data_IF_081234611392
#
_entry.id   IF_081234611392
#
_cell.length_a   1.000
_cell.length_b   1.000
_cell.length_c   1.000
_cell.angle_alpha   90.00
_cell.angle_beta   90.00
_cell.angle_gamma   90.00
#
_symmetry.space_group_name_H-M   'P 1'
#
loop_
_entity.id
_entity.type
_entity.pdbx_description
1 polymer ?
#
# COMPACT_ATOMS: atom_id res chain seq x y z
N UNK A 1 0.72 27.27 2.18
CA UNK A 1 -0.49 27.31 1.33
C UNK A 1 -0.63 25.60 2.01
N UNK A 2 -1.81 25.67 3.09
CA UNK A 2 -2.00 24.67 3.83
C UNK A 2 -3.07 23.46 3.80
N UNK A 3 -2.41 23.10 2.52
CA UNK A 3 -3.22 21.66 2.21
C UNK A 3 -2.75 20.27 2.77
N UNK A 4 -3.33 19.61 3.67
CA UNK A 4 -3.31 18.70 4.27
C UNK A 4 -2.12 17.37 3.76
N UNK A 5 -0.92 17.17 3.64
CA UNK A 5 -0.76 16.24 2.91
C UNK A 5 -1.40 14.67 2.60
N UNK A 6 -1.38 14.35 1.44
CA UNK A 6 -2.14 13.46 0.94
C UNK A 6 -1.53 11.96 0.58
N UNK A 7 -1.42 11.20 1.45
CA UNK A 7 -1.14 9.95 0.72
C UNK A 7 -2.42 8.84 0.33
N UNK A 8 -1.76 7.89 -0.76
CA UNK A 8 -2.40 7.27 -1.63
C UNK A 8 -2.28 5.64 -0.64
N UNK A 9 -2.88 5.47 -0.52
CA UNK A 9 -3.01 3.27 -0.07
C UNK A 9 -3.34 2.61 -1.04
N UNK A 10 -3.04 1.58 -1.38
CA UNK A 10 -3.47 0.26 -1.96
C UNK A 10 -3.52 -0.91 -1.65
N UNK A 11 -4.70 -1.21 -0.39
CA UNK A 11 -4.72 -2.36 0.03
C UNK A 11 -4.95 -3.51 -0.85
N UNK A 12 -5.39 -3.72 -2.49
CA UNK A 12 -5.19 -4.82 -3.34
C UNK A 12 -4.22 -5.72 -3.41
N UNK A 13 -4.48 -7.06 -3.99
CA UNK A 13 -3.40 -7.57 -4.64
C UNK A 13 -3.54 -8.27 -5.73
N UNK A 14 -4.00 -8.29 -6.83
CA UNK A 14 -4.74 -8.91 -7.83
C UNK A 14 -4.90 -10.23 -7.65
N UNK A 15 -2.94 -10.57 -7.86
CA UNK A 15 -2.65 -12.06 -7.88
C UNK A 15 -3.29 -13.06 -7.09
N UNK A 16 -3.15 -12.45 -5.55
CA UNK A 16 -3.86 -13.73 -5.01
C UNK A 16 -3.76 -12.75 -3.13
N UNK A 17 -4.51 -13.54 -2.39
CA UNK A 17 -4.19 -13.43 -0.58
C UNK A 17 -2.61 -13.19 -0.28
N UNK A 18 -1.84 -13.89 -0.34
CA UNK A 18 -0.34 -14.08 -0.26
C UNK A 18 0.10 -13.00 -0.28
N UNK A 19 0.00 -12.44 -1.03
CA UNK A 19 0.87 -10.23 -1.53
C UNK A 19 -0.17 -9.65 -0.78
N UNK A 20 -1.31 -10.06 0.19
CA UNK A 20 -1.93 -8.60 0.97
C UNK A 20 -1.49 -8.64 2.22
N UNK A 21 -0.60 -7.59 2.76
CA UNK A 21 -0.83 -6.82 3.70
C UNK A 21 -2.03 -6.56 4.71
N UNK A 22 -1.82 -7.29 6.11
CA UNK A 22 -3.18 -7.44 6.64
C UNK A 22 -4.12 -6.22 6.90
N UNK A 23 -5.19 -6.14 6.86
CA UNK A 23 -6.30 -4.78 6.73
C UNK A 23 -5.80 -4.09 8.17
N UNK A 24 -6.02 -4.89 8.76
CA UNK A 24 -5.45 -4.30 10.32
C UNK A 24 -4.44 -3.65 10.82
N UNK A 25 -3.68 -3.72 9.55
CA UNK A 25 -2.13 -3.57 9.49
C UNK A 25 -1.96 -1.87 8.50
N UNK A 26 -3.09 -2.03 7.69
CA UNK A 26 -3.03 -0.53 6.38
C UNK A 26 -3.92 -0.02 7.74
N UNK A 27 -4.79 -0.24 7.98
CA UNK A 27 -5.81 0.38 9.54
C UNK A 27 -4.49 1.23 10.31
N UNK A 28 -4.12 0.58 10.94
CA UNK A 28 -3.44 0.99 12.21
C UNK A 28 -2.06 2.30 11.07
N UNK A 29 -1.60 1.81 10.15
CA UNK A 29 -0.65 3.07 9.39
C UNK A 29 -1.61 3.84 9.24
N UNK A 30 -2.86 3.76 8.66
CA UNK A 30 -3.78 5.30 8.40
C UNK A 30 -3.75 5.84 9.79
N UNK A 31 -4.18 5.01 10.39
CA UNK A 31 -4.26 5.68 12.08
C UNK A 31 -3.18 6.67 12.63
N UNK A 32 -1.45 5.71 11.95
CA UNK A 32 -0.78 6.53 12.66
C UNK A 32 -0.26 8.12 11.64
N UNK A 33 -0.72 7.57 10.17
CA UNK A 33 -1.06 9.16 9.49
C UNK A 33 -1.63 9.97 9.71
N UNK A 34 -3.09 9.59 10.30
CA UNK A 34 -4.07 10.65 11.12
C UNK A 34 -3.89 11.08 11.99
N UNK A 35 -3.12 10.78 12.94
CA UNK A 35 -2.44 11.58 14.11
C UNK A 35 -1.19 12.70 13.38
N UNK A 36 -0.67 12.50 12.94
CA UNK A 36 0.11 12.97 11.93
C UNK A 36 -0.51 14.69 11.61
N UNK A 37 -1.68 14.31 10.85
CA UNK A 37 -2.52 15.35 10.37
C UNK A 37 -2.68 14.76 8.77
N UNK A 38 -2.30 13.84 8.65
CA UNK A 38 -2.16 13.17 6.74
C UNK A 38 -3.26 12.91 6.54
N UNK A 39 -3.73 12.85 5.30
CA UNK A 39 -4.80 12.09 4.95
C UNK A 39 -4.68 11.21 3.95
N UNK A 40 -5.65 10.34 3.71
CA UNK A 40 -5.19 9.23 3.55
C UNK A 40 -6.36 8.81 2.25
N UNK A 41 -6.26 8.66 0.80
CA UNK A 41 -6.48 8.15 -0.34
C UNK A 41 -6.93 6.56 -0.27
N UNK A 42 -7.69 5.95 -0.48
CA UNK A 42 -7.52 4.37 -1.12
C UNK A 42 -8.05 4.31 -2.14
N UNK A 43 -6.61 3.54 -2.82
CA UNK A 43 -7.33 3.29 -4.61
C UNK A 43 -7.17 2.14 -4.71
N UNK A 44 -7.60 1.41 -6.23
CA UNK A 44 -7.54 0.30 -6.30
C UNK A 44 -8.16 -0.29 -7.44
N UNK A 45 -8.44 -1.51 -8.17
CA UNK A 45 -9.53 -1.93 -9.04
C UNK A 45 -10.52 -2.30 -8.10
N UNK A 46 -11.94 -2.64 -8.87
CA UNK A 46 -12.91 -2.84 -8.56
C UNK A 46 -12.81 -4.60 -7.60
N UNK A 47 -12.28 -5.48 -8.53
CA UNK A 47 -11.89 -6.87 -7.56
C UNK A 47 -11.07 -6.20 -6.13
N UNK A 48 -10.60 -5.14 -5.69
CA UNK A 48 -10.13 -4.60 -4.49
C UNK A 48 -11.06 -4.04 -3.25
N UNK A 49 -12.20 -3.88 -3.59
CA UNK A 49 -13.45 -3.34 -3.37
C UNK A 49 -13.67 -4.36 -1.61
N UNK A 50 -13.42 -5.41 -1.36
CA UNK A 50 -13.46 -6.15 0.34
C UNK A 50 -12.42 -5.80 0.40
N UNK A 51 -10.69 -5.88 0.11
CA UNK A 51 -9.79 -5.48 0.81
C UNK A 51 -9.96 -3.66 1.39
N UNK A 52 -10.21 -3.34 0.70
CA UNK A 52 -10.64 -1.65 1.26
C UNK A 52 -11.93 -1.68 2.12
N UNK A 53 -12.57 -2.37 2.10
CA UNK A 53 -14.06 -2.11 3.22
C UNK A 53 -13.18 -3.16 4.28
N UNK A 54 -12.50 -4.09 4.62
CA UNK A 54 -12.13 -4.21 5.58
C UNK A 54 -11.19 -3.23 6.41
N UNK A 55 -10.34 -2.80 5.39
CA UNK A 55 -9.14 -1.54 6.05
C UNK A 55 -10.13 -0.27 6.59
N UNK A 56 -11.36 0.21 5.82
CA UNK A 56 -12.18 1.27 6.38
C UNK A 56 -12.98 0.93 7.48
N UNK A 57 -13.14 -0.46 7.63
CA UNK A 57 -13.77 -0.88 8.89
C UNK A 57 -12.73 -1.18 10.39
N UNK A 58 -11.88 -1.15 9.71
CA UNK A 58 -10.66 -1.54 11.12
C UNK A 58 -10.18 -0.49 11.35
N UNK A 59 -9.81 0.70 10.45
CA UNK A 59 -9.43 2.33 10.65
C UNK A 59 -10.45 2.93 12.09
N UNK A 60 -9.40 3.71 12.85
CA UNK A 60 -10.11 4.69 13.74
C UNK A 60 -10.08 5.93 13.40
N UNK A 61 -9.36 6.73 12.24
CA UNK A 61 -8.94 7.74 11.46
C UNK A 61 -10.39 8.71 11.33
N UNK A 62 -10.30 9.63 12.10
CA UNK A 62 -10.97 10.68 11.55
C UNK A 62 -10.98 11.88 10.98
N UNK A 63 -11.27 12.36 9.97
CA UNK A 63 -11.99 11.75 9.31
C UNK A 63 -11.72 10.67 8.61
N UNK A 64 -12.59 9.51 8.22
CA UNK A 64 -12.05 8.50 7.82
C UNK A 64 -11.27 8.37 6.36
N UNK A 65 -10.59 7.59 5.94
CA UNK A 65 -9.77 7.55 4.23
C UNK A 65 -11.02 8.15 3.28
N UNK A 66 -10.75 8.34 2.54
CA UNK A 66 -11.27 8.70 1.49
C UNK A 66 -11.37 7.39 0.47
N UNK A 67 -12.54 6.60 0.01
CA UNK A 67 -12.22 5.66 -0.88
C UNK A 67 -12.70 5.34 -2.17
N UNK A 68 -11.62 5.53 -2.92
CA UNK A 68 -11.69 5.43 -4.47
C UNK A 68 -11.54 4.01 -5.19
N UNK A 69 -11.40 2.92 -4.29
CA UNK A 69 -11.34 1.73 -4.89
C UNK A 69 -12.71 1.28 -5.66
N UNK A 70 -12.03 1.17 -7.00
CA UNK A 70 -13.03 0.99 -8.21
C UNK A 70 -13.92 1.62 -8.61
N UNK A 71 -13.69 3.02 -8.66
CA UNK A 71 -14.44 4.07 -8.87
C UNK A 71 -13.65 5.00 -9.87
N UNK A 72 -12.08 4.70 -10.46
CA UNK A 72 -11.56 5.64 -10.98
C UNK A 72 -11.17 4.45 -12.37
N UNK A 73 -11.23 5.46 -13.53
CA UNK A 73 -10.29 5.01 -14.53
C UNK A 73 -8.96 5.24 -14.81
N UNK A 74 -8.20 4.59 -15.68
CA UNK A 74 -6.76 5.15 -15.77
C UNK A 74 -6.21 7.03 -15.43
N UNK A 75 -6.81 7.40 -16.24
CA UNK A 75 -6.81 9.06 -16.11
C UNK A 75 -7.21 9.30 -14.77
N UNK A 76 -7.91 9.23 -14.38
CA UNK A 76 -8.73 9.75 -12.82
C UNK A 76 -8.06 9.27 -11.80
N UNK A 77 -7.05 8.18 -12.10
CA UNK A 77 -6.40 7.73 -10.86
C UNK A 77 -4.78 8.99 -10.98
N UNK A 78 -4.25 8.78 -12.55
CA UNK A 78 -3.36 10.00 -12.29
C UNK A 78 -3.75 10.72 -11.75
N UNK A 79 -4.68 11.33 -11.72
CA UNK A 79 -5.18 13.02 -11.50
C UNK A 79 -5.40 12.91 -9.71
N UNK A 80 -5.56 11.62 -9.48
CA UNK A 80 -5.34 11.58 -8.01
C UNK A 80 -3.93 11.38 -7.22
N UNK A 81 -3.26 10.82 -8.12
CA UNK A 81 -2.10 10.13 -7.46
C UNK A 81 -0.85 11.80 -7.82
N UNK A 82 -1.41 12.57 -8.40
CA UNK A 82 -0.76 13.74 -8.80
C UNK A 82 -0.78 14.87 -7.77
N UNK A 83 -1.81 14.73 -7.05
CA UNK A 83 -2.12 15.06 -5.70
C UNK A 83 -1.42 14.18 -4.61
N UNK A 84 -1.03 13.15 -4.40
CA UNK A 84 -0.56 12.41 -3.43
C UNK A 84 1.27 12.92 -3.19
N UNK A 85 1.83 12.75 -2.31
CA UNK A 85 3.07 12.99 -2.19
C UNK A 85 3.86 11.34 -2.02
N UNK A 86 3.36 10.20 -1.96
CA UNK A 86 3.48 9.28 -2.09
C UNK A 86 2.09 7.60 -2.40
N UNK A 87 3.16 6.73 -2.40
CA UNK A 87 2.06 5.79 -2.40
C UNK A 87 2.87 4.79 -1.57
N UNK A 88 1.80 3.85 -0.61
CA UNK A 88 2.03 3.03 0.03
C UNK A 88 1.03 1.53 -0.44
N UNK A 89 1.68 0.81 -0.75
CA UNK A 89 1.07 -0.74 -1.87
C UNK A 89 1.53 -2.32 -1.49
N UNK A 90 1.29 -3.25 -1.39
CA UNK A 90 1.58 -4.53 -1.95
C UNK A 90 2.24 -4.19 -2.87
N UNK A 91 3.20 -5.27 -3.33
CA UNK A 91 3.16 -5.97 -4.33
C UNK A 91 2.31 -5.74 -5.38
N UNK A 92 1.67 -5.14 -6.27
CA UNK A 92 0.77 -4.87 -7.02
C UNK A 92 0.99 -4.02 -8.30
N UNK A 93 0.29 -3.55 -9.28
CA UNK A 93 0.38 -2.77 -10.57
C UNK A 93 -0.10 -1.38 -10.18
N UNK A 94 -0.55 -0.96 -9.03
CA UNK A 94 -0.64 0.35 -8.13
C UNK A 94 0.81 0.94 -8.23
N UNK A 95 1.67 0.10 -7.82
CA UNK A 95 3.58 0.22 -7.15
C UNK A 95 4.49 1.04 -9.23
N UNK A 96 4.00 0.35 -9.79
CA UNK A 96 3.97 0.54 -11.39
C UNK A 96 3.54 1.88 -12.12
N UNK A 97 2.29 2.20 -11.64
CA UNK A 97 1.24 3.60 -12.28
C UNK A 97 1.89 4.41 -11.71
N UNK A 98 2.01 4.35 -10.30
CA UNK A 98 2.91 5.55 -9.11
C UNK A 98 4.69 5.55 -9.59
N UNK A 99 4.98 5.06 -10.29
CA UNK A 99 6.41 5.30 -10.55
C UNK A 99 6.37 5.76 -11.58
N UNK A 100 5.37 5.61 -12.56
CA UNK A 100 6.06 6.14 -14.48
C UNK A 100 6.03 7.76 -14.23
N UNK A 101 4.75 8.73 -13.31
CA UNK A 101 4.83 10.15 -12.85
C UNK A 101 6.29 10.46 -11.83
N UNK A 102 6.77 9.43 -11.36
CA UNK A 102 7.88 9.86 -10.55
C UNK A 102 7.52 9.72 -9.20
N UNK A 103 6.51 9.19 -8.84
CA UNK A 103 5.30 9.81 -7.18
C UNK A 103 6.28 8.46 -5.90
N UNK A 104 7.19 8.97 -5.07
CA UNK A 104 7.81 7.72 -4.27
C UNK A 104 6.51 6.75 -3.37
N UNK A 105 6.96 5.34 -3.62
CA UNK A 105 5.90 4.54 -3.63
C UNK A 105 6.85 3.02 -2.39
N UNK A 106 6.27 3.36 -1.12
CA UNK A 106 6.56 2.14 -0.60
C UNK A 106 5.75 0.88 -0.91
N UNK A 107 6.41 -0.41 -1.27
CA UNK A 107 6.10 -1.51 -1.68
C UNK A 107 6.45 -2.38 -1.08
N UNK A 108 5.16 -3.33 -0.44
CA UNK A 108 5.51 -4.64 0.41
C UNK A 108 5.50 -5.94 -0.12
N UNK A 109 6.44 -6.57 -0.33
CA UNK A 109 6.85 -7.79 -1.27
C UNK A 109 6.62 -9.07 0.37
N UNK A 110 6.24 -10.14 -0.10
CA UNK A 110 5.73 -11.00 0.42
C UNK A 110 6.19 -12.38 -0.34
N UNK A 111 5.59 -13.01 -0.84
CA UNK A 111 5.55 -14.23 -1.77
C UNK A 111 6.72 -14.62 -2.67
N UNK A 112 6.80 -12.78 -3.69
CA UNK A 112 7.49 -12.66 -4.57
C UNK A 112 8.67 -12.29 -4.56
N UNK A 113 9.54 -12.03 -5.88
CA UNK A 113 10.69 -11.88 -5.79
C UNK A 113 10.95 -10.13 -6.52
N UNK A 114 11.18 -9.52 -5.24
CA UNK A 114 11.38 -8.12 -5.27
C UNK A 114 12.00 -7.62 -6.36
N UNK A 115 13.12 -8.43 -6.46
CA UNK A 115 14.44 -7.86 -7.68
C UNK A 115 13.64 -7.71 -9.19
N UNK A 116 12.59 -9.06 -9.32
CA UNK A 116 11.90 -8.74 -10.97
C UNK A 116 11.18 -7.74 -10.64
N UNK A 117 10.43 -7.43 -10.14
CA UNK A 117 9.60 -6.72 -10.31
C UNK A 117 9.15 -5.66 -9.16
N UNK A 118 10.36 -5.07 -8.22
CA UNK A 118 10.17 -3.67 -8.04
C UNK A 118 9.92 -2.31 -8.76
N UNK A 119 9.07 -1.38 -8.57
CA UNK A 119 8.89 -0.08 -9.48
C UNK A 119 10.31 0.58 -9.81
N UNK A 120 10.52 0.66 -10.81
CA UNK A 120 11.88 1.33 -11.55
C UNK A 120 11.79 2.95 -11.09
N UNK A 121 12.74 3.79 -10.83
CA UNK A 121 13.19 4.69 -10.60
C UNK A 121 14.17 4.68 -9.31
N UNK A 122 14.02 6.34 -8.85
CA UNK A 122 15.03 6.57 -7.62
C UNK A 122 14.93 6.86 -6.45
N UNK A 123 13.02 6.76 -6.32
CA UNK A 123 12.39 7.02 -4.72
C UNK A 123 11.56 6.06 -4.30
N UNK A 124 11.54 4.48 -4.70
CA UNK A 124 10.93 3.98 -4.06
C UNK A 124 11.44 3.20 -3.21
N UNK A 125 10.84 2.91 -1.93
CA UNK A 125 11.24 1.68 -1.20
C UNK A 125 10.47 0.39 -1.04
N UNK A 126 11.08 -0.42 -1.19
CA UNK A 126 10.92 -1.87 -1.10
C UNK A 126 10.44 -2.68 0.20
N UNK A 127 9.64 -2.99 1.10
CA UNK A 127 10.19 -3.48 2.13
C UNK A 127 9.41 -5.20 1.97
N UNK A 128 10.17 -6.37 2.97
CA UNK A 128 10.30 -7.33 2.72
C UNK A 128 10.37 -7.64 4.40
N UNK A 129 9.83 -8.89 4.98
CA UNK A 129 10.24 -9.49 6.11
C UNK A 129 10.59 -10.72 5.74
N UNK A 130 12.54 -10.94 5.63
CA UNK A 130 12.52 -12.30 5.39
C UNK A 130 12.43 -13.41 5.80
N UNK A 131 11.87 -14.47 5.82
CA UNK A 131 11.73 -15.49 6.11
C UNK A 131 11.82 -16.96 5.23
N UNK A 132 12.00 -18.17 5.47
CA UNK A 132 12.68 -19.16 4.98
C UNK A 132 12.12 -19.94 3.99
N UNK A 133 10.36 -19.42 3.77
CA UNK A 133 9.60 -19.92 2.30
C UNK A 133 9.99 -18.92 1.42
N UNK A 134 10.22 -18.02 1.28
CA UNK A 134 10.19 -16.82 0.11
C UNK A 134 11.69 -16.71 -0.61
N UNK A 135 11.37 -16.51 -1.78
CA UNK A 135 10.24 -16.32 -2.54
C UNK A 135 9.73 -17.27 -2.53
N UNK A 136 8.43 -17.97 -2.53
CA UNK A 136 7.33 -18.81 -3.16
C UNK A 136 6.65 -18.91 -3.70
N UNK A 137 6.46 -17.68 -4.49
CA UNK A 137 5.33 -17.35 -5.61
C UNK A 137 4.01 -17.89 -5.56
N UNK A 138 3.31 -18.41 -4.67
CA UNK A 138 2.35 -18.73 -4.58
C UNK A 138 0.90 -17.91 -3.62
N UNK A 139 -0.01 -17.99 -4.30
CA UNK A 139 -0.99 -17.04 -4.63
C UNK A 139 -2.03 -17.09 -3.29
N UNK A 140 -1.59 -17.99 -2.54
CA UNK A 140 -2.50 -18.26 -0.90
C UNK A 140 -1.55 -18.85 0.23
N UNK A 141 -1.60 -18.62 1.09
CA UNK A 141 0.16 -19.24 1.70
C UNK A 141 -0.73 -20.01 2.63
N UNK A 142 0.07 -21.01 2.62
CA UNK A 142 -0.50 -22.70 3.38
C UNK A 142 0.12 -22.39 4.35
N UNK A 143 1.12 -21.86 5.07
CA UNK A 143 1.52 -21.22 6.65
C UNK A 143 0.89 -20.17 7.20
N UNK A 144 1.77 -19.52 7.81
CA UNK A 144 1.47 -18.31 8.64
C UNK A 144 1.45 -16.86 8.06
N UNK A 145 1.96 -16.74 7.31
CA UNK A 145 1.97 -15.60 6.31
C UNK A 145 2.91 -14.78 6.78
N UNK A 146 3.90 -14.86 7.21
CA UNK A 146 4.97 -14.20 8.10
C UNK A 146 5.95 -13.27 6.94
N UNK A 147 5.56 -13.58 5.96
CA UNK A 147 6.66 -12.81 5.13
C UNK A 147 5.86 -11.24 4.78
N UNK A 148 4.28 -11.11 4.81
CA UNK A 148 3.60 -10.29 5.20
C UNK A 148 3.58 -9.70 6.65
N UNK A 149 2.86 -10.81 7.34
CA UNK A 149 2.44 -10.25 8.51
C UNK A 149 4.04 -9.61 9.74
N UNK A 150 4.81 -10.06 9.15
CA UNK A 150 5.92 -9.74 9.66
C UNK A 150 6.49 -8.61 9.55
N UNK A 151 5.95 -7.49 7.95
CA UNK A 151 6.41 -6.46 7.77
C UNK A 151 5.75 -5.66 9.14
N UNK A 152 6.13 -4.80 9.87
CA UNK A 152 6.24 -4.09 11.14
C UNK A 152 5.24 -2.81 10.08
N UNK A 153 4.38 -2.67 11.49
CA UNK A 153 3.26 -1.24 10.89
C UNK A 153 4.67 0.08 11.31
N UNK A 154 5.45 0.16 12.07
CA UNK A 154 5.95 1.07 12.60
C UNK A 154 6.98 1.55 11.53
N UNK A 155 7.64 0.71 10.50
CA UNK A 155 8.80 -0.06 9.55
C UNK A 155 7.80 0.81 8.23
N UNK A 156 6.36 0.46 8.02
CA UNK A 156 5.83 1.28 6.74
C UNK A 156 5.64 2.62 7.42
N UNK A 157 5.28 3.12 8.41
CA UNK A 157 4.63 4.49 8.80
C UNK A 157 5.95 5.04 8.54
N UNK A 158 7.00 5.13 8.89
CA UNK A 158 8.63 5.31 9.15
C UNK A 158 9.02 5.69 7.54
N UNK A 159 8.44 4.64 6.89
CA UNK A 159 9.00 4.41 5.32
C UNK A 159 8.09 5.48 4.57
N UNK A 160 6.62 5.35 5.01
CA UNK A 160 5.81 6.65 4.14
C UNK A 160 5.70 7.91 5.05
N UNK A 161 6.57 8.19 6.05
CA UNK A 161 6.70 9.37 6.36
C UNK A 161 8.16 9.87 5.81
N UNK A 162 8.77 9.38 5.16
CA UNK A 162 10.23 9.90 4.32
C UNK A 162 11.37 9.60 5.34
N UNK A 163 11.31 9.34 6.63
CA UNK A 163 12.24 8.57 7.61
C UNK A 163 12.74 7.45 7.60
N UNK A 164 14.06 7.75 6.84
CA UNK A 164 15.02 6.52 6.96
C UNK A 164 15.39 6.68 8.30
#
# INVERSE_FOLDING_TARGET
DGHAALIAVAPGAAFGGAKRWPATSFAALIDGLASDGVRTVLIGASGDRSAATEVVLATKASPAPLNLVGRTDLPTLGGVLAHCRSLVTNDSGAMHFAAAPGLPAVAMFGPTRERETHPIGGRHMVLINPVWCRPCMLKECPLTHRCMTGIGVDRVLAAARGRQ
#
